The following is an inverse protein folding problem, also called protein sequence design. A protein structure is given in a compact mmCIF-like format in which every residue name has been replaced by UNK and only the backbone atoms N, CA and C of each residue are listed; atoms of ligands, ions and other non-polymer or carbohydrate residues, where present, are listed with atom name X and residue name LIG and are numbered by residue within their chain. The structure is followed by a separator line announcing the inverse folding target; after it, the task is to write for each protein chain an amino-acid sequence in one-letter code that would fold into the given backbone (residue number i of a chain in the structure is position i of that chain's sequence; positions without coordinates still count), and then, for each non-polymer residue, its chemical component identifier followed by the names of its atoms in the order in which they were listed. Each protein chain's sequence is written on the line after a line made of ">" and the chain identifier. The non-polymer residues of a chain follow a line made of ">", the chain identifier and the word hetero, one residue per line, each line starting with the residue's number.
data_IF_083574624957
#
_entry.id   IF_083574624957
#
_cell.length_a   1.000
_cell.length_b   1.000
_cell.length_c   1.000
_cell.angle_alpha   90.00
_cell.angle_beta   90.00
_cell.angle_gamma   90.00
#
_symmetry.space_group_name_H-M   'P 1'
#
loop_
_entity.id
_entity.type
_entity.pdbx_description
1 polymer ?
#
# COMPACT_ATOMS: atom_id res chain seq x y z
N UNK A 1 9.07 -21.23 23.70
CA UNK A 1 9.59 -20.26 22.64
C UNK A 1 8.98 -19.22 22.96
N UNK A 2 7.91 -19.22 23.29
CA UNK A 2 6.88 -17.88 22.97
C UNK A 2 7.08 -17.15 24.49
N UNK A 3 7.58 -17.33 25.92
CA UNK A 3 7.37 -16.92 26.95
C UNK A 3 8.91 -16.53 27.14
N UNK A 4 10.21 -17.25 25.78
CA UNK A 4 11.76 -17.02 26.80
C UNK A 4 11.33 -15.51 25.25
N UNK A 5 11.08 -14.89 24.35
CA UNK A 5 11.20 -13.79 24.11
C UNK A 5 10.32 -12.58 24.36
N UNK A 6 9.83 -12.87 25.07
CA UNK A 6 8.64 -12.21 26.10
C UNK A 6 9.73 -11.61 27.57
N UNK A 7 10.30 -12.49 27.83
CA UNK A 7 11.34 -12.15 28.72
C UNK A 7 12.38 -11.19 28.97
N UNK A 8 13.22 -11.32 27.28
CA UNK A 8 14.02 -10.37 27.29
C UNK A 8 13.81 -8.86 27.18
N UNK A 9 12.49 -8.61 27.29
CA UNK A 9 11.64 -7.26 26.96
C UNK A 9 11.45 -6.63 28.98
N UNK A 10 11.75 -5.11 28.88
CA UNK A 10 11.53 -4.34 30.24
C UNK A 10 9.69 -4.61 30.04
N UNK A 11 9.58 -4.50 31.66
CA UNK A 11 7.92 -4.85 31.94
C UNK A 11 7.01 -4.32 31.22
N UNK A 12 7.71 -3.08 31.47
CA UNK A 12 6.49 -1.85 30.47
C UNK A 12 6.32 -1.97 29.45
N UNK A 13 7.24 -2.55 28.38
CA UNK A 13 6.88 -2.91 27.12
C UNK A 13 6.32 -3.94 27.27
N UNK A 14 6.40 -5.30 27.56
CA UNK A 14 5.21 -6.29 27.66
C UNK A 14 4.15 -6.20 27.64
N UNK A 15 3.37 -4.95 28.51
CA UNK A 15 2.22 -4.91 29.22
C UNK A 15 1.26 -3.64 28.07
N UNK A 16 2.12 -3.17 26.75
CA UNK A 16 1.80 -2.54 25.62
C UNK A 16 2.18 -3.63 24.15
N UNK A 17 2.66 -4.46 24.40
CA UNK A 17 2.34 -5.52 22.84
C UNK A 17 1.25 -5.61 22.84
N UNK A 18 0.52 -6.20 23.37
CA UNK A 18 -1.38 -6.78 23.19
C UNK A 18 -1.54 -5.23 22.37
N UNK A 19 -1.92 -4.49 23.02
CA UNK A 19 -2.49 -2.94 23.16
C UNK A 19 -1.63 -2.68 21.27
N UNK A 20 -0.68 -2.78 21.22
CA UNK A 20 0.20 -2.20 20.00
C UNK A 20 0.50 -2.75 19.03
N UNK A 21 -0.08 -4.16 19.30
CA UNK A 21 -0.51 -5.36 18.48
C UNK A 21 -1.87 -4.88 17.73
N UNK A 22 -3.11 -4.85 19.13
CA UNK A 22 -4.36 -4.73 17.84
C UNK A 22 -4.54 -2.97 17.75
N UNK A 23 -3.57 -2.69 17.49
CA UNK A 23 -3.49 -1.19 17.11
C UNK A 23 -2.64 -1.16 15.28
N UNK A 24 -2.22 -1.94 15.43
CA UNK A 24 -1.33 -2.71 14.39
C UNK A 24 -2.22 -3.41 13.24
N UNK A 25 -2.88 -4.21 13.98
CA UNK A 25 -4.25 -5.08 13.04
C UNK A 25 -4.99 -4.21 12.57
N UNK A 26 -5.78 -3.09 13.68
CA UNK A 26 -6.70 -2.07 13.37
C UNK A 26 -6.19 -1.67 12.26
N UNK A 27 -4.83 -0.41 11.96
CA UNK A 27 -4.32 0.04 10.78
C UNK A 27 -4.07 -0.12 9.90
N UNK A 28 -4.01 -2.02 9.79
CA UNK A 28 -3.78 -2.22 8.37
C UNK A 28 -5.01 -3.03 7.76
N UNK A 29 -5.91 -3.51 8.69
CA UNK A 29 -7.12 -3.13 8.35
C UNK A 29 -7.88 -2.49 7.89
N UNK A 30 -8.17 -1.04 8.16
CA UNK A 30 -8.07 0.25 7.65
C UNK A 30 -7.23 0.64 6.40
N UNK A 31 -5.71 0.58 6.18
CA UNK A 31 -5.15 0.65 5.19
C UNK A 31 -5.42 -0.60 4.00
N UNK A 32 -5.70 -1.64 4.02
CA UNK A 32 -6.58 -2.21 3.38
C UNK A 32 -7.66 -2.07 2.97
N UNK A 33 -8.61 -1.73 3.44
CA UNK A 33 -9.97 -1.19 2.85
C UNK A 33 -9.53 0.24 2.01
N UNK A 34 -8.89 1.26 2.63
CA UNK A 34 -7.99 2.66 1.51
C UNK A 34 -7.61 1.82 0.32
N UNK A 35 -6.51 0.82 0.44
CA UNK A 35 -6.15 0.22 -0.70
C UNK A 35 -7.62 -0.04 -1.81
N UNK A 36 -8.26 -0.75 -1.28
CA UNK A 36 -9.24 -1.60 -2.08
C UNK A 36 -10.07 0.23 -2.70
N UNK A 37 -10.25 1.31 -2.04
CA UNK A 37 -11.37 2.16 -2.67
C UNK A 37 -10.43 2.92 -3.79
N UNK A 38 -8.76 2.69 -4.01
CA UNK A 38 -7.93 3.46 -4.90
C UNK A 38 -7.33 2.08 -5.85
N UNK A 39 -7.90 1.19 -5.71
CA UNK A 39 -7.23 0.08 -6.90
C UNK A 39 -7.30 0.28 -7.88
N UNK A 40 -5.91 0.41 -8.52
CA UNK A 40 -5.31 0.48 -9.26
C UNK A 40 -5.48 -0.58 -10.83
N UNK A 41 -5.71 -1.80 -10.24
CA UNK A 41 -6.27 -2.93 -11.15
C UNK A 41 -7.50 -3.01 -11.80
N UNK A 42 -8.74 -2.25 -10.64
CA UNK A 42 -9.79 -2.11 -10.42
C UNK A 42 -10.74 -1.05 -10.56
N UNK A 43 -10.71 -0.13 -9.28
CA UNK A 43 -11.55 0.92 -8.77
C UNK A 43 -11.19 2.13 -10.64
N UNK A 44 -9.80 2.27 -10.21
CA UNK A 44 -9.07 3.74 -11.21
C UNK A 44 -9.30 3.26 -12.50
N UNK A 45 -9.58 1.79 -13.44
CA UNK A 45 -9.70 1.76 -14.64
C UNK A 45 -10.91 1.95 -15.01
N UNK A 46 -12.22 1.50 -13.77
CA UNK A 46 -13.40 1.63 -13.64
C UNK A 46 -13.69 3.48 -13.84
N UNK A 47 -13.16 4.32 -12.90
CA UNK A 47 -13.21 5.93 -12.92
C UNK A 47 -12.58 6.42 -14.46
N UNK A 48 -11.78 5.54 -14.86
CA UNK A 48 -11.26 6.47 -16.45
C UNK A 48 -12.33 5.76 -17.87
N UNK A 49 -12.96 4.70 -17.38
CA UNK A 49 -13.77 4.84 -18.53
C UNK A 49 -15.28 5.72 -18.06
N UNK A 50 -15.21 5.90 -16.95
CA UNK A 50 -16.73 6.78 -16.20
C UNK A 50 -16.22 8.64 -16.56
N UNK A 51 -14.73 9.17 -16.71
CA UNK A 51 -14.47 10.13 -16.66
C UNK A 51 -14.23 10.63 -18.54
N UNK A 52 -13.92 9.25 -19.56
CA UNK A 52 -13.95 9.20 -20.66
C UNK A 52 -12.26 9.40 -21.06
N UNK A 53 -11.28 8.69 -20.36
CA UNK A 53 -10.07 8.91 -20.03
C UNK A 53 -9.72 7.91 -21.10
N UNK A 54 -8.22 8.40 -22.01
CA UNK A 54 -8.23 7.30 -23.35
C UNK A 54 -8.12 6.29 -22.47
N UNK A 55 -8.29 4.85 -23.29
CA UNK A 55 -7.84 3.57 -22.63
C UNK A 55 -6.15 3.45 -22.39
N UNK A 56 -5.55 3.80 -23.13
CA UNK A 56 -4.21 3.66 -23.18
C UNK A 56 -3.87 3.84 -22.13
N UNK A 57 -3.98 4.78 -21.34
CA UNK A 57 -3.90 5.16 -19.61
C UNK A 57 -3.91 4.73 -18.39
N UNK A 58 -4.73 3.62 -18.78
CA UNK A 58 -5.21 2.41 -17.53
C UNK A 58 -3.95 1.70 -17.82
N UNK A 59 -3.13 1.25 -18.64
CA UNK A 59 -2.07 0.59 -18.81
C UNK A 59 -0.68 1.11 -17.66
N UNK A 60 -1.01 2.42 -17.58
CA UNK A 60 0.19 3.46 -16.65
C UNK A 60 -0.26 3.08 -14.87
N UNK A 61 -1.38 2.90 -14.70
CA UNK A 61 -2.12 3.06 -13.18
C UNK A 61 -0.99 1.82 -12.38
N UNK A 62 -1.21 0.39 -12.67
CA UNK A 62 -0.55 -0.48 -12.39
C UNK A 62 0.83 -0.51 -11.98
N UNK A 63 1.84 0.02 -13.50
CA UNK A 63 3.28 0.42 -13.46
C UNK A 63 3.67 1.33 -12.12
N UNK A 64 2.97 2.34 -12.34
CA UNK A 64 2.92 3.66 -11.31
C UNK A 64 2.95 3.40 -9.91
N UNK A 65 1.96 2.86 -9.47
CA UNK A 65 1.40 2.22 -8.41
C UNK A 65 2.60 1.59 -7.62
N UNK A 66 2.70 0.21 -8.07
CA UNK A 66 3.71 -0.58 -8.03
C UNK A 66 5.28 -0.39 -7.77
N UNK A 67 5.53 0.38 -9.07
CA UNK A 67 6.85 1.16 -9.32
C UNK A 67 7.57 1.83 -8.13
N UNK A 68 6.28 2.82 -7.94
CA UNK A 68 6.63 4.32 -7.01
C UNK A 68 6.75 3.54 -5.67
N UNK A 69 5.85 2.34 -5.26
CA UNK A 69 5.72 1.67 -3.83
C UNK A 69 7.34 1.19 -3.39
N UNK A 70 7.95 0.60 -4.42
CA UNK A 70 8.95 -0.35 -4.49
C UNK A 70 10.31 0.44 -4.81
N UNK A 71 10.17 0.75 -6.00
CA UNK A 71 12.23 1.08 -6.53
C UNK A 71 12.15 2.32 -5.01
N UNK A 72 11.90 3.12 -4.88
CA UNK A 72 12.39 4.59 -4.06
C UNK A 72 12.67 3.97 -2.50
N UNK A 73 12.50 2.50 -2.13
CA UNK A 73 12.82 2.09 -0.96
C UNK A 73 13.82 2.33 -0.82
N UNK A 74 14.53 1.76 -1.39
CA UNK A 74 16.54 1.76 -0.96
C UNK A 74 16.90 3.15 -0.78
N UNK A 75 16.72 3.82 -1.69
CA UNK A 75 16.56 5.45 -1.31
C UNK A 75 16.05 5.91 -0.32
N UNK A 76 15.24 5.79 0.26
CA UNK A 76 14.25 5.98 1.45
C UNK A 76 14.49 5.81 2.49
N UNK A 77 15.02 5.18 2.86
CA UNK A 77 15.42 4.00 4.00
C UNK A 77 16.28 4.74 4.58
N UNK A 78 17.51 4.83 4.07
CA UNK A 78 18.54 5.77 5.32
C UNK A 78 17.74 6.86 5.60
N UNK A 79 16.93 7.71 4.83
CA UNK A 79 16.16 8.95 5.82
C UNK A 79 15.09 8.67 6.76
N UNK A 80 14.55 7.34 6.68
CA UNK A 80 13.53 6.47 7.68
C UNK A 80 14.40 6.40 8.62
N UNK A 81 15.38 5.58 8.44
CA UNK A 81 16.22 5.11 9.79
C UNK A 81 16.96 6.49 10.54
N UNK A 82 17.03 7.72 9.88
CA UNK A 82 17.49 8.62 10.50
C UNK A 82 16.56 9.32 11.63
N UNK A 83 15.26 8.75 11.19
CA UNK A 83 13.98 9.66 12.41
C UNK A 83 14.36 9.26 13.17
N UNK A 84 13.68 9.84 14.45
CA UNK A 84 13.56 9.56 16.30
C UNK A 84 12.79 8.70 16.00
N UNK A 85 11.31 8.89 15.81
CA UNK A 85 10.21 8.07 15.76
C UNK A 85 9.51 7.63 14.66
N UNK A 86 9.80 6.47 13.95
CA UNK A 86 9.50 5.58 12.77
C UNK A 86 7.69 5.89 12.40
N UNK A 87 7.23 6.00 13.55
CA UNK A 87 5.87 6.25 13.38
C UNK A 87 5.02 7.87 12.52
N UNK A 88 6.01 8.30 12.75
CA UNK A 88 5.88 10.07 12.06
C UNK A 88 6.05 9.81 10.83
N UNK A 89 7.22 8.67 10.38
CA UNK A 89 7.45 8.66 9.24
C UNK A 89 6.37 8.07 8.54
N UNK A 90 5.55 6.81 9.19
CA UNK A 90 4.49 6.30 8.65
C UNK A 90 2.84 7.79 8.27
N UNK A 91 2.78 7.90 9.68
CA UNK A 91 1.92 8.97 9.44
C UNK A 91 2.23 10.10 8.11
N UNK A 92 3.05 10.39 8.03
CA UNK A 92 3.67 11.40 6.72
C UNK A 92 3.42 10.53 5.45
N UNK A 93 3.21 9.75 5.69
CA UNK A 93 3.17 8.77 4.37
C UNK A 93 1.52 8.48 4.19
N UNK A 94 0.98 8.34 5.48
CA UNK A 94 -0.25 7.99 5.52
C UNK A 94 -1.11 9.50 5.23
N UNK A 95 -0.41 10.70 5.59
CA UNK A 95 -1.25 12.03 5.24
C UNK A 95 -1.44 12.27 3.85
N UNK A 96 -0.07 11.91 3.48
CA UNK A 96 0.58 12.10 2.17
C UNK A 96 0.04 11.49 0.61
N UNK A 97 -0.72 9.90 1.36
CA UNK A 97 -1.82 8.93 0.78
C UNK A 97 -3.15 9.91 0.42
N UNK A 98 -4.03 10.03 1.74
CA UNK A 98 -5.33 11.29 1.66
C UNK A 98 -5.61 11.68 0.87
N UNK A 99 -3.91 12.91 1.05
CA UNK A 99 -4.01 14.05 0.38
C UNK A 99 -4.05 13.73 -1.01
N UNK A 100 -3.31 12.91 -1.90
CA UNK A 100 -3.23 12.51 -3.00
C UNK A 100 -4.78 12.06 -3.57
N UNK A 101 -5.51 11.57 -2.08
CA UNK A 101 -6.86 10.45 -2.37
C UNK A 101 -7.88 11.44 -2.77
N UNK A 102 -7.98 12.59 -1.93
CA UNK A 102 -8.77 13.93 -2.18
C UNK A 102 -8.62 14.91 -3.51
N UNK A 103 -7.13 14.83 -4.02
CA UNK A 103 -7.15 15.23 -5.51
C UNK A 103 -7.80 14.32 -6.35
N UNK A 104 -7.53 13.25 -6.34
CA UNK A 104 -8.14 11.98 -7.21
C UNK A 104 -10.15 12.41 -7.42
N UNK A 105 -10.29 12.46 -5.86
CA UNK A 105 -11.58 13.06 -5.72
C UNK A 105 -12.36 13.98 -6.12
N UNK A 106 -11.39 15.18 -6.39
CA UNK A 106 -11.79 16.27 -6.22
C UNK A 106 -11.95 16.21 -8.20
N UNK A 107 -10.58 15.73 -8.60
CA UNK A 107 -10.94 15.68 -9.95
C UNK A 107 -11.97 14.74 -11.05
N UNK A 108 -11.96 13.65 -9.85
CA UNK A 108 -13.46 13.21 -10.72
C UNK A 108 -14.78 13.94 -10.72
N UNK A 109 -15.21 14.88 -9.57
CA UNK A 109 -16.12 15.67 -9.45
C UNK A 109 -15.70 16.55 -11.01
N UNK A 110 -14.78 17.70 -11.14
CA UNK A 110 -14.33 18.62 -12.03
C UNK A 110 -13.75 18.70 -13.21
N UNK A 111 -13.27 17.53 -13.63
CA UNK A 111 -12.60 17.34 -14.65
C UNK A 111 -12.94 15.97 -14.97
N UNK A 112 -12.86 16.21 -17.19
CA UNK A 112 -12.81 14.62 -17.37
C UNK A 112 -11.98 14.66 -18.40
N UNK A 113 -12.10 13.82 -19.39
CA UNK A 113 -10.98 12.91 -20.45
C UNK A 113 -9.47 13.19 -20.38
N UNK A 114 -8.53 13.53 -21.02
CA UNK A 114 -7.50 13.53 -20.78
C UNK A 114 -6.64 13.66 -19.88
N UNK A 115 -7.00 15.38 -19.20
CA UNK A 115 -6.59 16.28 -18.56
C UNK A 115 -7.02 15.30 -16.31
N UNK A 116 -8.23 14.51 -16.70
CA UNK A 116 -8.52 14.20 -15.50
C UNK A 116 -7.73 12.96 -15.19
N UNK A 117 -7.39 12.04 -16.59
CA UNK A 117 -6.60 11.04 -16.59
C UNK A 117 -5.22 11.23 -15.95
N UNK A 118 -4.42 12.20 -16.62
CA UNK A 118 -2.71 13.11 -16.56
C UNK A 118 -3.03 13.36 -14.56
N UNK A 119 -3.78 14.13 -14.24
CA UNK A 119 -3.73 14.46 -13.02
C UNK A 119 -4.06 13.48 -12.02
N UNK A 120 -4.83 12.21 -12.46
CA UNK A 120 -4.87 11.23 -11.36
C UNK A 120 -3.86 10.23 -11.63
N UNK A 121 -3.45 10.22 -12.72
CA UNK A 121 -1.88 9.50 -12.72
C UNK A 121 -0.91 9.86 -11.68
N UNK A 122 -0.30 11.44 -12.03
CA UNK A 122 0.46 12.50 -10.85
C UNK A 122 0.09 11.83 -9.56
N UNK A 123 -1.23 12.27 -9.23
CA UNK A 123 -1.86 12.15 -7.91
C UNK A 123 -1.50 10.53 -6.91
N UNK A 124 -1.77 9.22 -8.34
CA UNK A 124 -1.47 8.21 -8.25
C UNK A 124 0.15 8.29 -7.68
N UNK A 125 0.95 8.52 -8.49
CA UNK A 125 2.50 8.84 -8.45
C UNK A 125 3.00 9.25 -7.30
N UNK A 126 2.20 10.18 -6.19
CA UNK A 126 2.67 10.76 -5.18
C UNK A 126 1.59 10.27 -4.44
N UNK A 127 0.79 9.49 -4.35
CA UNK A 127 0.39 8.23 -3.71
C UNK A 127 1.10 7.26 -3.03
N UNK A 128 1.80 6.51 -4.61
CA UNK A 128 2.36 5.29 -4.22
C UNK A 128 4.12 6.02 -3.59
N UNK A 129 4.54 7.11 -3.62
CA UNK A 129 5.64 7.69 -2.50
C UNK A 129 5.06 7.48 -1.37
N UNK A 130 4.27 8.13 -0.62
CA UNK A 130 3.23 8.26 0.31
C UNK A 130 3.79 6.41 1.07
N UNK A 131 2.92 5.80 -0.13
CA UNK A 131 3.11 3.97 0.05
C UNK A 131 4.01 3.62 0.83
N UNK A 132 5.16 3.89 -0.36
CA UNK A 132 6.82 3.66 -0.27
C UNK A 132 7.20 4.12 1.42
N UNK A 133 6.81 5.31 1.82
CA UNK A 133 7.23 5.46 3.45
C UNK A 133 6.46 4.55 4.31
N UNK A 134 5.19 4.52 4.04
CA UNK A 134 4.39 3.74 4.72
C UNK A 134 4.42 1.99 5.41
N UNK A 135 5.07 1.75 4.00
CA UNK A 135 6.15 0.14 3.94
C UNK A 135 7.17 0.16 4.48
N UNK A 136 8.25 1.10 4.20
CA UNK A 136 9.14 1.19 5.37
C UNK A 136 9.05 0.89 6.67
N UNK A 137 8.41 2.51 6.99
CA UNK A 137 7.88 2.79 8.64
C UNK A 137 7.15 1.96 9.52
N UNK A 138 6.37 0.57 8.77
CA UNK A 138 5.75 0.15 9.57
C UNK A 138 6.50 -0.89 9.97
N UNK A 139 7.54 -1.82 8.78
CA UNK A 139 8.51 -2.60 9.22
C UNK A 139 9.01 -2.38 10.40
N UNK A 140 9.99 -0.82 10.29
CA UNK A 140 10.39 -0.75 11.54
C UNK A 140 9.32 -0.74 13.17
N UNK A 141 8.42 0.44 12.62
CA UNK A 141 7.28 -0.02 13.86
C UNK A 141 7.30 -1.29 14.72
N UNK A 142 6.70 -2.07 13.67
CA UNK A 142 6.58 -3.50 14.21
C UNK A 142 7.76 -3.96 14.38
N UNK A 143 8.78 -3.68 14.30
CA UNK A 143 9.87 -4.57 14.55
C UNK A 143 10.52 -4.06 16.12
N UNK A 144 9.80 -2.93 16.56
CA UNK A 144 10.72 -2.30 17.86
C UNK A 144 9.07 -2.48 18.72
N UNK A 145 8.20 -2.59 18.26
CA UNK A 145 6.69 -2.40 19.79
C UNK A 145 6.15 -4.04 19.57
N UNK A 146 6.55 -5.31 18.87
CA UNK A 146 6.05 -6.40 18.87
C UNK A 146 7.25 -7.31 18.89
N UNK A 147 7.53 -8.62 19.54
CA UNK A 147 8.69 -9.68 19.59
C UNK A 147 8.62 -10.19 18.22
N UNK A 148 9.98 -11.09 18.27
CA UNK A 148 9.86 -11.89 16.59
C UNK A 148 9.00 -12.78 16.87
N UNK A 149 8.60 -13.96 17.53
CA UNK A 149 7.85 -14.72 17.49
C UNK A 149 6.40 -14.63 17.36
N UNK A 150 5.95 -13.07 17.51
CA UNK A 150 4.40 -12.36 17.48
C UNK A 150 4.46 -11.69 16.45
N UNK A 151 5.20 -11.60 15.34
CA UNK A 151 4.91 -10.92 14.19
C UNK A 151 4.35 -11.50 13.05
N UNK A 152 4.80 -12.90 12.98
CA UNK A 152 4.08 -13.58 12.04
C UNK A 152 2.48 -14.00 12.27
N UNK A 153 1.65 -13.92 13.22
CA UNK A 153 0.88 -13.84 14.04
C UNK A 153 -0.07 -12.61 13.85
N UNK A 154 0.38 -12.03 14.38
CA UNK A 154 -0.35 -10.31 13.73
C UNK A 154 0.05 -9.99 12.46
N UNK A 155 0.95 -10.25 11.61
CA UNK A 155 0.62 -10.25 9.87
C UNK A 155 -0.08 -10.99 9.27
N UNK A 156 -0.50 -12.46 10.03
CA UNK A 156 -1.72 -13.03 9.62
C UNK A 156 -3.20 -13.16 9.96
N UNK A 157 -2.76 -12.25 11.01
CA UNK A 157 -4.45 -11.63 11.38
C UNK A 157 -4.87 -10.77 10.54
N UNK A 158 -3.97 -10.08 10.70
CA UNK A 158 -4.31 -8.71 9.94
C UNK A 158 -4.41 -8.70 8.13
N UNK A 159 -3.60 -10.04 7.73
CA UNK A 159 -4.35 -10.00 6.54
C UNK A 159 -5.47 -11.11 6.19
N UNK A 160 -5.82 -12.13 7.16
CA UNK A 160 -7.25 -12.27 7.10
C UNK A 160 -8.16 -11.54 7.60
N UNK A 161 -8.37 -10.21 8.48
CA UNK A 161 -8.76 -9.50 8.52
C UNK A 161 -8.81 -8.06 7.24
N UNK A 162 -7.72 -7.81 6.59
CA UNK A 162 -7.81 -7.35 5.27
C UNK A 162 -8.98 -7.96 4.26
N UNK A 163 -8.57 -9.38 4.13
CA UNK A 163 -9.36 -9.76 3.57
C UNK A 163 -11.01 -10.09 3.53
N UNK A 164 -11.21 -10.49 4.50
CA UNK A 164 -12.48 -9.79 5.00
C UNK A 164 -13.68 -8.66 5.01
N UNK A 165 -12.58 -7.30 4.95
CA UNK A 165 -12.86 -5.92 4.73
C UNK A 165 -12.91 -6.11 3.08
N UNK A 166 -12.04 -6.38 2.60
CA UNK A 166 -12.03 -6.41 1.13
C UNK A 166 -13.39 -7.19 0.62
N UNK A 167 -14.13 -7.97 0.93
CA UNK A 167 -14.89 -9.12 0.36
C UNK A 167 -16.17 -7.80 0.71
N UNK A 168 -16.00 -7.61 1.91
CA UNK A 168 -17.25 -7.02 2.80
C UNK A 168 -17.40 -5.82 1.98
N UNK A 169 -16.56 -4.63 1.61
CA UNK A 169 -16.40 -3.01 0.81
C UNK A 169 -17.11 -4.05 -0.97
N UNK A 170 -16.54 -4.88 -1.32
CA UNK A 170 -16.52 -5.45 -2.72
C UNK A 170 -18.32 -5.70 -2.59
N UNK A 171 -18.75 -6.12 -1.75
CA UNK A 171 -20.21 -6.67 -1.40
C UNK A 171 -21.15 -5.83 -1.76
N UNK A 172 -20.65 -4.83 -0.49
CA UNK A 172 -21.34 -3.34 -0.17
C UNK A 172 -21.50 -2.43 -1.75
N UNK A 173 -20.27 -2.52 -2.03
CA UNK A 173 -20.57 -1.91 -3.63
C UNK A 173 -21.82 -1.94 -4.01
N UNK A 174 -21.70 -3.95 -4.31
CA UNK A 174 -22.25 -4.38 -5.11
C UNK A 174 -23.43 -4.77 -4.87
N UNK A 175 -24.20 -4.25 -3.87
CA UNK A 175 -25.89 -4.46 -3.14
C UNK A 175 -25.82 -3.01 -3.35
N UNK A 176 -25.47 -1.81 -2.82
CA UNK A 176 -25.74 -0.45 -2.74
C UNK A 176 -25.44 0.07 -4.06
N UNK A 177 -24.36 -0.16 -4.68
CA UNK A 177 -23.77 0.87 -5.62
C UNK A 177 -24.82 0.93 -7.10
N UNK A 178 -25.95 0.12 -7.04
CA UNK A 178 -26.68 0.09 -8.15
C UNK A 178 -26.34 -0.48 -9.08
N UNK A 179 -27.24 0.18 -10.49
CA UNK A 179 -26.59 -0.27 -12.35
C UNK A 179 -25.90 1.30 -12.49
N UNK A 180 -25.57 2.79 -11.78
CA UNK A 180 -25.07 3.78 -12.75
C UNK A 180 -24.18 3.75 -12.09
N UNK A 181 -23.19 4.20 -12.96
CA UNK A 181 -21.58 4.22 -12.89
C UNK A 181 -21.52 5.88 -13.03
N UNK A 182 -21.83 6.53 -11.97
CA UNK A 182 -21.78 8.08 -12.05
C UNK A 182 -20.11 8.59 -11.69
N UNK A 183 -19.81 9.47 -12.32
CA UNK A 183 -18.18 9.44 -11.67
C UNK A 183 -19.01 10.25 -10.17
N UNK A 184 -19.95 10.78 -9.99
CA UNK A 184 -20.21 11.12 -8.49
C UNK A 184 -20.12 9.63 -7.47
N UNK A 185 -20.69 8.53 -7.74
CA UNK A 185 -20.69 7.69 -7.06
C UNK A 185 -19.26 7.10 -6.89
N UNK A 186 -18.34 7.32 -7.85
CA UNK A 186 -16.96 6.71 -8.14
C UNK A 186 -16.42 7.81 -6.62
N UNK A 187 -16.36 9.15 -7.05
CA UNK A 187 -16.22 9.75 -5.92
C UNK A 187 -16.10 10.02 -5.04
N UNK A 188 -17.24 9.31 -4.17
CA UNK A 188 -17.83 8.54 -2.72
C UNK A 188 -16.83 7.84 -2.28
N UNK A 189 -16.56 6.71 -3.44
CA UNK A 189 -15.80 6.11 -2.90
C UNK A 189 -14.34 6.27 -2.50
N UNK A 190 -14.23 7.12 -3.60
CA UNK A 190 -12.56 7.35 -3.41
C UNK A 190 -12.38 8.71 -2.16
N UNK A 191 -13.44 9.29 -1.82
CA UNK A 191 -13.70 9.71 -0.64
C UNK A 191 -13.63 8.89 0.79
N UNK A 192 -14.30 8.16 0.15
CA UNK A 192 -13.82 7.17 2.05
C UNK A 192 -12.98 6.59 2.20
N UNK A 193 -11.76 6.35 1.43
CA UNK A 193 -10.76 6.14 0.93
C UNK A 193 -9.49 7.30 1.63
N UNK A 194 -9.91 8.39 1.33
CA UNK A 194 -9.57 9.23 1.68
C UNK A 194 -9.85 9.54 3.80
N UNK A 195 -10.71 9.45 4.21
CA UNK A 195 -11.24 9.16 5.29
C UNK A 195 -10.60 8.04 5.89
N UNK A 196 -10.95 6.78 5.50
CA UNK A 196 -9.87 5.82 5.88
C UNK A 196 -8.34 5.91 6.43
N UNK A 197 -7.20 6.51 5.25
CA UNK A 197 -6.13 7.01 5.39
C UNK A 197 -5.38 7.98 6.34
N UNK A 198 -6.84 8.87 6.66
CA UNK A 198 -6.82 9.84 7.59
C UNK A 198 -6.96 9.09 9.32
N UNK A 199 -8.01 7.76 9.05
CA UNK A 199 -7.58 7.08 10.10
C UNK A 199 -7.13 6.26 10.82
N UNK A 200 -5.86 5.59 9.34
CA UNK A 200 -5.04 5.07 9.91
C UNK A 200 -3.88 5.77 10.37
N UNK A 201 -3.86 6.99 9.95
CA UNK A 201 -2.82 7.71 10.97
C UNK A 201 -2.79 8.47 11.77
N UNK A 202 -4.42 8.56 12.32
CA UNK A 202 -4.60 8.42 13.49
C UNK A 202 -4.52 7.49 15.11
N UNK A 203 -4.46 6.68 14.10
CA UNK A 203 -4.14 5.42 14.87
C UNK A 203 -3.01 5.04 15.24
N UNK A 204 -2.16 5.31 14.57
CA UNK A 204 -0.49 5.11 14.27
C UNK A 204 0.14 6.19 15.48
N UNK A 205 -0.98 7.52 15.18
CA UNK A 205 -0.62 8.67 16.14
C UNK A 205 -0.46 7.67 17.70
N UNK A 206 -1.57 6.69 17.88
CA UNK A 206 -1.67 5.99 19.15
C UNK A 206 -0.51 5.27 19.59
N UNK A 207 -0.04 4.68 18.89
CA UNK A 207 1.26 3.73 19.29
C UNK A 207 2.46 4.09 20.17
N UNK A 208 2.56 3.48 20.74
CA UNK A 208 4.01 3.25 21.79
C UNK A 208 5.23 2.95 21.37
N UNK A 209 5.81 3.94 20.61
CA UNK A 209 7.20 3.37 19.96
C UNK A 209 8.04 3.87 21.02
N UNK A 210 9.10 2.70 21.57
CA UNK A 210 9.70 3.13 22.47
C UNK A 210 10.97 4.04 22.05
N UNK A 211 11.22 5.12 22.78
CA UNK A 211 12.38 6.50 22.27
C UNK A 211 13.51 5.83 22.17
N UNK A 212 13.45 5.09 22.86
CA UNK A 212 15.47 4.40 22.65
C UNK A 212 16.09 3.87 22.02
N UNK A 213 16.76 4.83 21.05
CA UNK A 213 17.56 4.67 19.67
C UNK A 213 18.82 3.53 20.19
N UNK A 214 19.10 2.56 21.33
CA UNK A 214 19.90 1.95 21.74
C UNK A 214 20.06 0.34 21.47
N UNK A 215 18.66 -0.39 20.96
CA UNK A 215 18.49 -1.58 20.97
C UNK A 215 18.59 -2.48 19.53
N UNK A 216 18.19 -1.65 18.83
CA UNK A 216 17.89 -2.68 17.58
C UNK A 216 18.63 -2.01 16.27
N UNK A 217 20.23 -2.46 15.84
CA UNK A 217 20.91 -2.26 14.94
C UNK A 217 19.42 -2.66 14.06
N UNK A 218 19.02 -2.32 13.15
CA UNK A 218 18.13 -3.20 11.84
C UNK A 218 18.63 -4.41 11.39
N UNK A 219 18.20 -5.01 10.81
CA UNK A 219 18.76 -6.49 10.34
C UNK A 219 19.22 -6.22 9.23
N UNK A 220 18.42 -5.00 8.27
CA UNK A 220 19.22 -4.53 7.33
C UNK A 220 20.10 -3.71 7.06
N UNK A 221 20.50 -3.40 8.41
CA UNK A 221 22.03 -2.61 8.49
C UNK A 221 23.01 -3.29 8.70
N UNK A 222 23.06 -4.39 9.03
CA UNK A 222 24.11 -5.45 8.59
C UNK A 222 25.54 -5.14 7.57
N UNK A 223 24.49 -5.35 6.23
CA UNK A 223 24.78 -5.16 5.11
C UNK A 223 25.39 -3.83 4.84
N UNK A 224 25.12 -2.87 5.51
CA UNK A 224 25.37 -1.13 4.88
C UNK A 224 26.50 -0.51 6.23
N UNK A 225 27.12 -1.64 6.60
CA UNK A 225 28.36 -0.37 7.75
C UNK A 225 29.83 -0.75 6.99
N UNK A 226 30.14 -1.21 6.00
CA UNK A 226 31.42 -1.11 5.40
C UNK A 226 31.51 -0.70 3.65
N UNK A 227 31.91 0.44 4.07
CA UNK A 227 32.72 1.51 3.49
C UNK A 227 32.35 2.13 1.94
N UNK A 228 32.43 2.86 1.26
CA UNK A 228 32.47 4.19 0.21
C UNK A 228 31.20 3.75 -0.17
N UNK A 229 30.27 4.69 -0.77
CA UNK A 229 28.89 5.00 -1.53
C UNK A 229 28.82 3.77 -2.16
N UNK A 230 27.89 2.97 -1.69
CA UNK A 230 28.09 1.32 -2.84
C UNK A 230 27.32 1.74 -3.67
N UNK A 231 28.00 1.88 -5.20
CA UNK A 231 27.33 2.10 -6.06
C UNK A 231 25.95 1.16 -6.50
N UNK A 232 25.02 0.98 -5.81
CA UNK A 232 24.02 0.10 -5.66
C UNK A 232 23.31 -0.98 -6.83
N UNK A 233 23.31 0.37 -7.92
CA UNK A 233 23.18 -0.29 -9.18
C UNK A 233 24.53 -1.02 -9.32
N UNK A 234 25.52 -1.01 -9.49
CA UNK A 234 26.91 -1.70 -10.24
C UNK A 234 27.03 -3.39 -9.47
N UNK A 235 26.22 -2.99 -8.19
CA UNK A 235 26.38 -4.16 -6.68
C UNK A 235 25.27 -5.08 -7.50
N UNK A 236 24.01 -4.56 -7.92
CA UNK A 236 22.84 -5.12 -8.26
C UNK A 236 23.33 -5.73 -9.80
N UNK A 237 24.08 -4.96 -10.78
CA UNK A 237 24.18 -5.53 -11.90
C UNK A 237 25.23 -6.79 -12.12
N UNK A 238 26.25 -6.86 -11.27
CA UNK A 238 27.15 -7.48 -10.75
C UNK A 238 26.91 -9.01 -10.04
N UNK A 239 25.61 -9.01 -9.27
CA UNK A 239 24.57 -9.95 -9.15
C UNK A 239 23.92 -10.88 -9.53
N UNK A 240 23.50 -9.91 -10.76
CA UNK A 240 22.43 -9.93 -11.60
C UNK A 240 23.34 -10.99 -12.76
N UNK A 241 24.63 -10.69 -13.09
CA UNK A 241 25.67 -11.28 -13.81
C UNK A 241 26.38 -12.36 -13.40
N UNK A 242 26.73 -12.37 -12.08
CA UNK A 242 27.38 -13.88 -11.50
C UNK A 242 26.79 -15.01 -10.55
N UNK A 243 25.99 -14.26 -10.00
CA UNK A 243 25.01 -15.31 -9.27
C UNK A 243 23.90 -15.74 -10.09
N UNK A 244 23.79 -17.26 -10.67
CA UNK A 244 22.81 -17.55 -11.44
C UNK A 244 21.25 -18.16 -10.56
N UNK A 245 21.08 -18.28 -9.21
CA UNK A 245 20.07 -18.28 -8.63
C UNK A 245 19.23 -17.23 -8.42
N UNK A 246 20.15 -16.09 -8.22
CA UNK A 246 19.27 -14.80 -8.28
C UNK A 246 18.74 -13.74 -9.81
N UNK A 247 19.72 -14.23 -10.88
CA UNK A 247 19.12 -13.75 -12.01
C UNK A 247 17.59 -14.85 -12.36
N UNK A 248 17.85 -15.85 -11.64
CA UNK A 248 16.74 -16.76 -12.37
C UNK A 248 15.66 -16.25 -11.19
N UNK A 249 15.49 -16.18 -10.43
CA UNK A 249 14.60 -15.71 -9.02
C UNK A 249 14.52 -14.32 -9.48
N UNK A 250 14.87 -13.26 -10.14
CA UNK A 250 14.66 -12.08 -10.70
C UNK A 250 13.74 -12.11 -12.11
N UNK A 251 14.13 -13.21 -12.85
CA UNK A 251 13.27 -13.26 -14.17
C UNK A 251 12.24 -13.98 -14.07
N UNK A 252 11.93 -14.75 -12.78
CA UNK A 252 10.63 -15.32 -12.80
C UNK A 252 10.00 -14.55 -12.02
N UNK A 253 10.27 -13.69 -10.95
CA UNK A 253 9.75 -12.78 -10.42
C UNK A 253 8.95 -11.38 -11.69
N UNK A 254 10.03 -11.23 -12.37
CA UNK A 254 9.54 -10.15 -13.28
C UNK A 254 8.17 -10.82 -14.45
N UNK A 255 8.72 -11.80 -14.88
CA UNK A 255 7.20 -12.62 -14.89
C UNK A 255 6.17 -12.06 -14.88
N UNK A 256 5.98 -13.18 -13.50
CA UNK A 256 4.68 -12.79 -12.64
C UNK A 256 4.36 -11.12 -12.64
N UNK A 257 5.55 -10.27 -12.08
CA UNK A 257 4.81 -9.14 -12.23
C UNK A 257 4.00 -8.72 -13.79
N UNK A 258 4.32 -8.92 -15.02
CA UNK A 258 4.00 -8.64 -16.42
C UNK A 258 2.71 -9.41 -16.43
N UNK A 259 2.33 -10.31 -15.80
CA UNK A 259 1.23 -11.50 -15.77
C UNK A 259 -0.14 -9.92 -14.89
N UNK A 260 0.28 -9.42 -13.63
CA UNK A 260 -0.37 -8.60 -12.72
C UNK A 260 -0.45 -7.18 -13.27
N UNK A 261 -0.18 -6.65 -15.00
CA UNK A 261 -0.73 -5.55 -15.36
C UNK A 261 -1.75 -6.19 -16.58
N UNK A 262 -2.87 -7.48 -16.48
CA UNK A 262 -3.64 -7.76 -17.33
C UNK A 262 -4.79 -7.08 -16.89
N UNK A 263 -4.65 -7.53 -15.57
CA UNK A 263 -6.41 -6.86 -15.09
C UNK A 263 -7.03 -5.50 -14.90
N UNK A 264 -6.36 -4.46 -14.94
CA UNK A 264 -6.72 -3.02 -16.00
C UNK A 264 -7.59 -3.28 -16.94
N UNK A 265 -6.91 -4.03 -18.15
CA UNK A 265 -6.96 -4.28 -19.71
C UNK A 265 -8.45 -4.95 -19.33
N UNK A 266 -8.61 -6.13 -18.63
CA UNK A 266 -9.63 -6.98 -18.36
C UNK A 266 -10.87 -5.91 -18.19
N UNK A 267 -10.40 -5.36 -17.02
CA UNK A 267 -11.60 -4.58 -16.50
C UNK A 267 -11.90 -3.53 -17.48
N UNK A 268 -11.45 -2.95 -18.03
CA UNK A 268 -11.71 -1.95 -19.41
C UNK A 268 -12.04 -2.67 -20.33
N UNK A 269 -12.25 -4.19 -21.02
CA UNK A 269 -12.62 -4.74 -21.77
C UNK A 269 -14.10 -5.10 -21.60
N UNK A 270 -13.96 -5.39 -20.28
CA UNK A 270 -15.65 -5.58 -19.84
C UNK A 270 -16.50 -4.70 -19.66
N UNK A 271 -16.05 -3.33 -19.58
CA UNK A 271 -16.70 -2.42 -19.32
C UNK A 271 -17.40 -1.33 -21.23
N UNK A 272 -16.56 -1.66 -21.80
CA UNK A 272 -16.50 -1.96 -23.19
C UNK A 272 -17.34 -2.98 -23.94
N UNK A 273 -17.60 -3.80 -23.49
CA UNK A 273 -18.24 -5.16 -24.19
C UNK A 273 -19.71 -4.98 -22.93
N UNK A 274 -19.79 -4.09 -22.50
CA UNK A 274 -21.88 -3.93 -22.02
C UNK A 274 -21.64 -4.05 -20.05
N UNK A 275 -20.45 -4.81 -19.69
CA UNK A 275 -20.68 -4.77 -18.55
C UNK A 275 -20.85 -3.66 -17.06
N UNK A 276 -21.84 -3.31 -17.49
CA UNK A 276 -22.31 -1.87 -17.08
C UNK A 276 -22.54 -2.09 -15.68
N UNK A 277 -21.88 -0.91 -14.53
CA UNK A 277 -22.99 -0.68 -13.40
C UNK A 277 -21.92 -0.86 -12.12
N UNK A 278 -22.21 -0.51 -10.81
CA UNK A 278 -21.58 -1.12 -9.55
C UNK A 278 -20.82 -2.22 -9.06
N UNK A 279 -22.16 -2.92 -10.13
CA UNK A 279 -22.87 -4.81 -9.61
C UNK A 279 -21.35 -5.48 -10.12
N UNK A 280 -20.82 -4.92 -11.41
CA UNK A 280 -19.99 -5.49 -11.96
C UNK A 280 -17.94 -5.34 -11.79
N UNK A 281 -18.42 -3.73 -10.74
CA UNK A 281 -16.96 -3.63 -9.77
C UNK A 281 -17.39 -3.95 -8.76
N UNK A 282 -18.50 -4.13 -8.02
CA UNK A 282 -17.87 -5.05 -6.62
C UNK A 282 -18.05 -6.55 -6.90
N UNK A 283 -18.13 -6.44 -8.18
CA UNK A 283 -17.65 -8.70 -8.33
C UNK A 283 -16.37 -8.36 -8.66
N UNK A 284 -15.91 -7.32 -9.31
CA UNK A 284 -14.27 -7.37 -9.24
C UNK A 284 -13.65 -7.32 -8.18
N UNK A 285 -13.91 -6.25 -7.32
CA UNK A 285 -13.38 -5.69 -6.11
C UNK A 285 -13.10 -7.15 -5.28
N UNK A 286 -14.57 -7.94 -5.15
CA UNK A 286 -14.48 -9.53 -4.61
C UNK A 286 -13.57 -10.58 -4.66
N UNK A 287 -13.06 -10.35 -6.44
CA UNK A 287 -12.21 -11.60 -6.99
C UNK A 287 -10.77 -10.95 -6.85
N UNK A 288 -10.08 -9.43 -6.21
CA UNK A 288 -9.41 -9.37 -6.59
C UNK A 288 -8.80 -8.86 -4.91
N UNK A 289 -9.51 -9.54 -3.64
CA UNK A 289 -9.50 -9.21 -2.31
C UNK A 289 -9.29 -10.81 -2.00
#
# INVERSE_FOLDING_TARGET
>A
MKREAESDMPEHERSQVASNGLKLITANALQSSGDQTVNASTVLPWLFSALGVPPALAGLLVPIRESGSMLPQAALTPLVVKARYRKHVFIAGALTQAASVVVMTGVTVFASGLAAGLTIIAALAVFAGGRCLCSIASKDVQGRTIPKGERGQINGLATTVAGFVAITLGLAIRVWGGDDLTPQTLAWILGLGAVLWVAVAAVYITIDEPSDAKSSKPASAKSAQSADKPNWFKETIDLLRTDRLFRHFVTVRSLLLVSSLSPPFVVMLSVQSGASGLTGLGGFVIASG
#
